data_IF_367455171725
#
_entry.id   IF_367455171725
#
_cell.length_a   1.000
_cell.length_b   1.000
_cell.length_c   1.000
_cell.angle_alpha   90.00
_cell.angle_beta   90.00
_cell.angle_gamma   90.00
#
_symmetry.space_group_name_H-M   'P 1'
#
loop_
_entity.id
_entity.type
_entity.pdbx_description
1 polymer ?
#
# COMPACT_ATOMS: atom_id res chain seq x y z
N UNK A 1 -12.97 18.88 6.14
CA UNK A 1 -13.68 17.97 5.43
C UNK A 1 -14.67 18.21 4.71
N UNK A 2 -15.53 18.99 5.64
CA UNK A 2 -16.93 18.56 4.63
C UNK A 2 -17.28 19.49 3.39
N UNK A 3 -16.40 20.61 3.66
CA UNK A 3 -16.10 21.72 2.55
C UNK A 3 -15.43 21.09 0.99
N UNK A 4 -14.92 19.97 1.17
CA UNK A 4 -14.06 19.24 0.44
C UNK A 4 -14.81 18.00 -0.66
N UNK A 5 -15.62 17.28 -0.13
CA UNK A 5 -16.66 17.11 -0.23
C UNK A 5 -18.27 17.51 -1.22
N UNK A 6 -18.07 18.65 -1.35
CA UNK A 6 -19.45 19.46 -1.55
C UNK A 6 -18.94 20.31 -2.91
N UNK A 7 -17.14 20.27 -3.28
CA UNK A 7 -17.23 20.90 -4.49
C UNK A 7 -17.10 19.85 -5.54
N UNK A 8 -17.08 18.59 -5.67
CA UNK A 8 -17.22 17.78 -6.74
C UNK A 8 -17.42 16.43 -6.42
N UNK A 9 -19.15 16.57 -6.38
CA UNK A 9 -19.19 14.77 -6.71
C UNK A 9 -19.15 14.28 -7.37
N UNK A 10 -17.78 14.63 -8.45
CA UNK A 10 -17.67 13.25 -9.50
C UNK A 10 -15.98 12.43 -8.84
N UNK A 11 -15.53 13.16 -7.63
CA UNK A 11 -14.36 12.51 -7.10
C UNK A 11 -14.30 11.72 -6.11
N UNK A 12 -15.09 10.45 -6.11
CA UNK A 12 -15.00 9.33 -5.52
C UNK A 12 -14.71 8.10 -5.21
N UNK A 13 -13.41 8.65 -5.82
CA UNK A 13 -12.05 7.39 -5.67
C UNK A 13 -10.90 7.62 -4.87
N UNK A 14 -10.14 6.95 -3.77
CA UNK A 14 -9.49 6.93 -2.89
C UNK A 14 -7.93 5.98 -3.29
N UNK A 15 -6.97 6.29 -2.92
CA UNK A 15 -5.73 5.36 -2.72
C UNK A 15 -5.74 6.23 -1.13
N UNK A 16 -5.63 4.37 -0.59
CA UNK A 16 -5.40 4.69 1.15
C UNK A 16 -3.71 4.00 0.92
N UNK A 17 -3.00 4.48 1.21
CA UNK A 17 -1.26 3.73 1.29
C UNK A 17 -1.21 3.51 2.59
N UNK A 18 -0.34 2.21 2.80
CA UNK A 18 -0.11 2.04 4.19
C UNK A 18 -0.67 1.54 5.13
N UNK A 19 -2.29 1.04 4.52
CA UNK A 19 -3.31 1.15 5.99
C UNK A 19 -4.56 0.12 4.77
N UNK A 20 -4.87 -1.07 5.39
CA UNK A 20 -4.57 -1.58 6.77
C UNK A 20 -3.06 -2.33 6.81
N UNK A 21 -2.14 -2.09 8.01
CA UNK A 21 -1.27 -2.60 8.56
C UNK A 21 -1.26 -4.33 9.00
N UNK A 22 -2.14 -4.56 9.79
CA UNK A 22 -2.56 -5.53 10.60
C UNK A 22 -4.22 -5.88 10.35
N UNK A 23 -4.35 -7.25 11.33
CA UNK A 23 -5.24 -7.30 11.55
C UNK A 23 -6.43 -6.56 11.85
N UNK A 24 -6.25 -5.73 13.07
CA UNK A 24 -6.48 -5.09 14.33
C UNK A 24 -7.20 -3.70 13.17
N UNK A 25 -6.28 -3.55 12.49
CA UNK A 25 -6.37 -2.28 11.07
C UNK A 25 -7.89 -2.32 10.47
N UNK A 26 -7.44 -3.63 10.18
CA UNK A 26 -8.34 -4.26 9.06
C UNK A 26 -9.65 -4.49 9.68
N UNK A 27 -10.32 -5.11 11.21
CA UNK A 27 -11.21 -4.85 11.53
C UNK A 27 -12.12 -3.73 11.86
N UNK A 28 -10.98 -2.94 12.34
CA UNK A 28 -11.53 -1.14 12.40
C UNK A 28 -11.83 -0.60 11.14
N UNK A 29 -11.08 -1.10 10.38
CA UNK A 29 -12.03 -0.50 9.22
C UNK A 29 -12.77 -1.09 8.65
N UNK A 30 -13.80 -2.54 8.50
CA UNK A 30 -14.80 -3.27 8.60
C UNK A 30 -16.11 -2.35 9.45
N UNK A 31 -15.77 -2.54 10.30
CA UNK A 31 -16.45 -1.91 11.56
C UNK A 31 -17.19 -0.76 11.02
N UNK A 32 -16.01 0.09 10.54
CA UNK A 32 -16.38 2.07 10.85
C UNK A 32 -17.18 2.34 9.19
N UNK A 33 -16.75 1.80 7.85
CA UNK A 33 -16.40 1.83 6.61
C UNK A 33 -17.37 0.73 5.61
N UNK A 34 -17.58 -0.44 6.05
CA UNK A 34 -18.44 -1.42 5.45
C UNK A 34 -19.80 -0.58 4.11
N UNK A 35 -20.62 -0.17 4.95
CA UNK A 35 -21.49 0.10 4.47
C UNK A 35 -21.38 1.51 3.78
N UNK A 36 -20.42 2.57 4.30
CA UNK A 36 -19.97 3.53 3.57
C UNK A 36 -18.63 3.49 2.05
N UNK A 37 -18.00 2.19 1.97
CA UNK A 37 -16.74 2.98 0.74
C UNK A 37 -16.94 1.01 0.26
N UNK A 38 -16.49 1.25 -0.61
CA UNK A 38 -16.39 0.00 -1.71
C UNK A 38 -15.12 -0.68 -1.70
N UNK A 39 -14.26 -1.44 -1.26
CA UNK A 39 -12.89 -1.58 -1.42
C UNK A 39 -12.97 -2.52 -3.03
N UNK A 40 -12.28 -1.60 -4.03
CA UNK A 40 -12.17 -2.13 -5.24
C UNK A 40 -11.08 -3.02 -5.49
N UNK A 41 -10.09 -2.74 -4.98
CA UNK A 41 -8.71 -3.85 -5.15
C UNK A 41 -7.72 -3.46 -4.35
N UNK A 42 -6.74 -4.14 -3.69
CA UNK A 42 -5.24 -3.66 -3.25
C UNK A 42 -4.37 -4.23 -4.06
N UNK A 43 -3.80 -2.95 -4.24
CA UNK A 43 -2.43 -2.62 -4.98
C UNK A 43 -1.29 -3.28 -3.99
N UNK A 44 -0.72 -4.10 -4.64
CA UNK A 44 0.64 -4.40 -4.29
C UNK A 44 2.11 -4.87 -4.57
N UNK A 45 2.66 -3.82 -4.16
CA UNK A 45 4.09 -3.66 -5.13
C UNK A 45 4.81 -4.51 -4.00
N UNK A 46 5.55 -6.01 -4.74
CA UNK A 46 6.26 -7.03 -4.09
C UNK A 46 7.57 -6.43 -4.97
N UNK A 47 8.74 -6.70 -4.00
CA UNK A 47 10.35 -6.31 -4.17
C UNK A 47 10.59 -6.78 -2.99
N UNK A 48 12.16 -7.19 -3.17
CA UNK A 48 13.03 -8.08 -2.41
C UNK A 48 13.43 -7.57 -1.30
N UNK A 49 13.46 -7.95 0.03
CA UNK A 49 14.22 -7.02 1.28
C UNK A 49 15.25 -6.31 0.99
N UNK A 50 16.33 -6.64 0.35
CA UNK A 50 17.27 -5.97 0.00
C UNK A 50 17.24 -5.11 -0.86
N UNK A 51 16.73 -4.85 -1.82
CA UNK A 51 16.22 -3.51 -2.30
C UNK A 51 15.30 -2.79 -1.65
N UNK A 52 14.49 -3.08 -1.02
CA UNK A 52 13.74 -2.15 0.12
C UNK A 52 14.80 -1.34 0.85
N UNK A 53 15.45 -2.35 1.16
CA UNK A 53 16.06 -1.58 2.40
C UNK A 53 17.38 -0.69 1.47
N UNK A 54 17.93 -1.04 0.65
CA UNK A 54 18.89 -0.50 -0.35
C UNK A 54 18.26 1.78 -0.65
N UNK A 55 16.79 1.19 -0.99
CA UNK A 55 16.46 2.60 -0.88
C UNK A 55 15.48 3.10 -0.07
N UNK A 56 15.85 2.58 1.05
CA UNK A 56 15.56 3.27 2.27
C UNK A 56 16.83 3.64 2.72
N UNK A 57 17.35 3.19 2.48
CA UNK A 57 19.01 3.99 2.99
C UNK A 57 19.03 4.86 2.31
N UNK A 58 19.16 4.99 1.21
CA UNK A 58 19.33 6.10 0.00
C UNK A 58 18.50 7.13 0.59
N UNK A 59 17.38 6.67 0.97
CA UNK A 59 16.34 7.87 1.41
C UNK A 59 16.75 8.39 2.13
N UNK A 60 17.25 7.92 3.44
CA UNK A 60 17.73 8.42 4.88
C UNK A 60 18.58 9.57 4.60
N UNK A 61 20.09 9.15 3.63
CA UNK A 61 21.00 10.29 3.42
C UNK A 61 20.46 11.48 3.22
N UNK A 62 19.56 12.18 2.57
CA UNK A 62 18.73 13.43 2.65
C UNK A 62 17.94 13.62 2.70
N UNK A 63 16.63 12.55 3.41
CA UNK A 63 15.67 12.62 4.12
C UNK A 63 15.36 13.35 5.31
N UNK A 64 16.10 13.54 6.07
CA UNK A 64 15.99 13.74 7.92
C UNK A 64 15.94 12.78 9.06
N UNK A 65 15.29 10.93 7.70
CA UNK A 65 14.45 10.35 8.38
C UNK A 65 15.00 9.77 9.87
N UNK A 66 14.86 9.74 10.55
CA UNK A 66 16.03 9.23 12.09
C UNK A 66 15.46 7.03 11.80
N UNK A 67 14.43 6.93 11.21
CA UNK A 67 14.35 5.61 11.26
C UNK A 67 14.57 4.66 9.83
N UNK A 68 15.07 5.65 9.20
CA UNK A 68 15.63 4.73 7.72
C UNK A 68 17.26 4.50 7.90
N UNK A 69 17.64 3.23 9.20
CA UNK A 69 18.39 2.77 9.48
C UNK A 69 18.82 1.37 9.26
N UNK A 70 19.62 0.34 9.30
CA UNK A 70 19.42 -0.83 8.96
C UNK A 70 18.45 -1.82 10.25
N UNK A 71 18.92 -1.73 11.57
CA UNK A 71 18.08 -2.02 12.53
C UNK A 71 16.51 -1.33 12.37
N UNK A 72 16.13 -0.38 11.87
CA UNK A 72 14.69 -0.04 11.96
C UNK A 72 14.22 -1.08 10.57
N UNK A 73 14.48 -0.92 9.52
CA UNK A 73 13.47 -1.37 8.31
C UNK A 73 13.95 -3.00 8.74
N UNK A 74 14.78 -3.74 9.58
CA UNK A 74 14.66 -5.17 9.17
C UNK A 74 13.67 -5.26 10.43
N UNK A 75 13.55 -4.65 11.64
CA UNK A 75 12.15 -4.31 12.58
C UNK A 75 10.78 -4.23 11.26
N UNK A 76 11.09 -3.55 10.46
CA UNK A 76 10.01 -3.20 9.86
C UNK A 76 9.77 -4.13 8.77
N UNK A 77 10.46 -4.93 8.07
CA UNK A 77 10.36 -5.96 7.24
C UNK A 77 9.24 -7.12 8.22
N UNK A 78 10.31 -7.61 9.34
CA UNK A 78 9.68 -8.62 9.90
C UNK A 78 7.96 -8.18 10.90
N UNK A 79 8.09 -7.15 11.33
CA UNK A 79 6.68 -6.58 11.32
C UNK A 79 5.92 -6.38 10.20
N UNK A 80 5.88 -6.30 8.67
CA UNK A 80 5.45 -6.18 7.58
C UNK A 80 4.84 -7.86 7.31
N UNK A 81 5.83 -8.64 7.39
CA UNK A 81 6.05 -10.18 7.27
C UNK A 81 4.55 -11.04 8.12
N UNK A 82 5.02 -10.36 9.31
CA UNK A 82 4.25 -11.10 10.79
C UNK A 82 3.07 -10.37 10.75
N UNK A 83 2.24 -9.02 10.21
CA UNK A 83 1.12 -8.48 10.69
C UNK A 83 0.71 -8.29 9.31
N UNK A 84 1.05 -7.49 8.52
CA UNK A 84 0.69 -7.08 6.62
C UNK A 84 0.60 -8.25 6.00
N UNK A 85 1.56 -8.88 5.85
CA UNK A 85 1.33 -10.18 4.85
C UNK A 85 -0.30 -10.62 4.61
N UNK A 86 -0.31 -11.24 6.18
CA UNK A 86 -1.52 -12.64 6.44
C UNK A 86 -3.03 -11.08 5.94
N UNK A 87 -3.01 -10.12 6.07
CA UNK A 87 -4.25 -8.98 5.27
C UNK A 87 -4.12 -8.96 3.71
N UNK A 88 -2.66 -9.05 3.60
CA UNK A 88 -2.78 -9.51 1.90
C UNK A 88 -2.99 -10.87 1.27
N UNK A 89 -2.38 -11.69 1.88
CA UNK A 89 -3.35 -13.11 1.82
C UNK A 89 -4.44 -13.09 1.91
N UNK A 90 -5.55 -12.60 2.47
CA UNK A 90 -6.95 -12.59 2.88
C UNK A 90 -7.15 -12.17 1.81
N UNK A 91 -7.01 -11.02 0.90
CA UNK A 91 -7.42 -10.39 -0.04
C UNK A 91 -7.13 -10.79 -1.39
N UNK A 92 -5.54 -11.32 -1.59
CA UNK A 92 -5.40 -12.59 -2.55
C UNK A 92 -6.27 -13.48 -2.55
N UNK A 93 -6.65 -14.04 -1.48
CA UNK A 93 -7.74 -15.03 -1.75
C UNK A 93 -9.07 -14.91 -2.24
N UNK A 94 -9.89 -13.94 -1.59
CA UNK A 94 -10.83 -12.67 -2.11
C UNK A 94 -10.40 -12.33 -3.85
N UNK A 95 -8.98 -12.62 -4.28
CA UNK A 95 -9.38 -12.22 -5.72
C UNK A 95 -9.16 -10.74 -6.16
N UNK A 96 -9.09 -10.14 -4.68
CA UNK A 96 -8.76 -8.19 -4.97
C UNK A 96 -7.41 -8.21 -4.76
N UNK A 97 -6.28 -8.42 -4.83
CA UNK A 97 -4.93 -8.08 -5.15
C UNK A 97 -4.42 -8.15 -6.42
N UNK A 98 -3.40 -6.79 -6.63
CA UNK A 98 -3.08 -6.85 -8.09
C UNK A 98 -1.88 -6.15 -7.82
N UNK A 99 -1.06 -7.34 -8.33
CA UNK A 99 0.39 -7.91 -7.51
C UNK A 99 0.80 -6.97 -8.84
N UNK A 100 2.09 -5.85 -8.50
CA UNK A 100 2.99 -5.34 -9.20
C UNK A 100 5.10 -5.71 -8.76
N UNK A 101 5.59 -6.38 -10.18
CA UNK A 101 6.93 -6.39 -9.71
C UNK A 101 7.31 -5.31 -9.31
N UNK A 102 8.05 -4.46 -8.02
CA UNK A 102 8.47 -3.29 -7.74
C UNK A 102 9.87 -3.00 -8.05
N UNK A 103 10.90 -4.54 -8.13
CA UNK A 103 12.20 -4.30 -8.66
C UNK A 103 12.80 -3.86 -9.58
N UNK A 104 11.81 -3.52 -10.41
CA UNK A 104 12.12 -2.55 -12.08
C UNK A 104 12.41 -0.85 -11.73
N UNK A 105 12.12 -0.61 -12.66
CA UNK A 105 12.65 1.14 -12.95
C UNK A 105 11.38 1.57 -12.79
N UNK A 106 11.07 2.71 -12.06
CA UNK A 106 9.87 3.73 -12.20
C UNK A 106 9.26 3.47 -13.01
N UNK A 107 9.65 3.78 -14.19
CA UNK A 107 8.60 3.68 -15.99
C UNK A 107 8.10 2.71 -15.77
N UNK A 108 8.92 1.41 -15.85
CA UNK A 108 8.11 0.40 -16.03
C UNK A 108 7.16 -0.05 -14.98
N UNK A 109 7.33 0.13 -13.58
CA UNK A 109 6.23 0.20 -12.61
C UNK A 109 5.27 0.68 -12.25
N UNK A 110 5.40 2.58 -12.94
CA UNK A 110 4.30 2.89 -13.57
C UNK A 110 3.34 2.33 -14.55
N UNK A 111 3.68 1.78 -15.95
CA UNK A 111 3.34 1.20 -16.96
C UNK A 111 2.49 0.70 -16.33
N UNK A 112 3.00 -0.69 -15.60
CA UNK A 112 1.90 -1.53 -14.73
C UNK A 112 1.27 -1.71 -14.28
N UNK A 113 1.22 -0.15 -13.33
CA UNK A 113 0.09 0.34 -12.48
C UNK A 113 -1.40 1.14 -13.57
N UNK A 114 -0.54 1.50 -14.93
CA UNK A 114 -1.12 2.37 -15.91
C UNK A 114 -2.05 1.24 -16.12
N UNK A 115 -1.92 0.43 -16.93
CA UNK A 115 -2.34 -0.63 -17.13
C UNK A 115 -3.84 -1.40 -16.04
N UNK A 116 -3.71 -1.24 -15.06
CA UNK A 116 -4.13 -1.92 -14.03
C UNK A 116 -5.40 -0.81 -13.85
N UNK A 117 -5.13 0.18 -13.50
CA UNK A 117 -6.04 1.31 -13.43
C UNK A 117 -7.33 1.22 -14.71
N UNK A 118 -6.29 1.19 -15.83
CA UNK A 118 -7.13 1.50 -17.18
C UNK A 118 -8.30 -0.11 -17.47
N UNK A 119 -7.52 -1.00 -16.24
CA UNK A 119 -8.73 -2.02 -16.83
C UNK A 119 -9.89 -2.35 -15.43
N UNK A 120 -9.61 -1.62 -13.97
CA UNK A 120 -10.43 -2.21 -13.39
C UNK A 120 -11.22 -0.62 -13.24
N UNK A 121 -10.74 0.76 -13.91
CA UNK A 121 -11.06 1.86 -13.20
C UNK A 121 -10.85 2.64 -12.08
#
# INVERSE_FOLDING_TARGET
MDQTMAANAQKNKFLIDGFPRNQDNLQGWNKTMDEKADIAFVLFFDCNNEICIERCLERGKSSGRSDDNRESLEKRIQTYLQSTKPVIDLYEEMGKVKKIDASKSVDEVFDEVVKIFDKEG
#
